data_IF_061671976861
#
_entry.id   IF_061671976861
#
_cell.length_a   1.000
_cell.length_b   1.000
_cell.length_c   1.000
_cell.angle_alpha   90.00
_cell.angle_beta   90.00
_cell.angle_gamma   90.00
#
_symmetry.space_group_name_H-M   'P 1'
#
loop_
_entity.id
_entity.type
_entity.pdbx_description
1 polymer ?
#
# COMPACT_ATOMS: atom_id res chain seq x y z
N UNK A 1 -40.75 76.02 -24.29
CA UNK A 1 -39.50 75.61 -23.41
C UNK A 1 -39.83 74.12 -23.57
N UNK A 2 -39.02 73.26 -24.02
CA UNK A 2 -39.52 71.68 -24.02
C UNK A 2 -38.20 71.23 -23.24
N UNK A 3 -37.70 70.52 -22.59
CA UNK A 3 -36.70 70.00 -21.45
C UNK A 3 -36.26 68.57 -21.95
N UNK A 4 -35.26 68.43 -23.01
CA UNK A 4 -34.99 66.99 -22.90
C UNK A 4 -34.02 66.69 -22.09
N UNK A 5 -34.87 65.61 -21.17
CA UNK A 5 -34.06 64.67 -19.81
C UNK A 5 -33.37 63.85 -20.64
N UNK A 6 -31.88 63.89 -20.69
CA UNK A 6 -30.90 63.10 -21.41
C UNK A 6 -30.93 61.73 -20.41
N UNK A 7 -30.71 60.45 -20.95
CA UNK A 7 -31.01 58.98 -20.17
C UNK A 7 -29.36 58.92 -20.54
N UNK A 8 -28.75 58.57 -19.19
CA UNK A 8 -27.35 58.37 -19.31
C UNK A 8 -27.82 56.97 -19.06
N UNK A 9 -27.23 56.19 -19.88
CA UNK A 9 -27.10 54.68 -19.95
C UNK A 9 -25.89 54.43 -19.58
N UNK A 10 -25.86 53.67 -18.17
CA UNK A 10 -24.82 53.51 -17.76
C UNK A 10 -24.53 51.59 -17.83
N UNK A 11 -23.42 51.49 -19.04
CA UNK A 11 -23.04 50.50 -19.42
C UNK A 11 -22.35 49.72 -18.22
N UNK A 12 -22.88 48.41 -17.50
CA UNK A 12 -21.89 47.76 -16.64
C UNK A 12 -21.13 46.94 -17.20
N UNK A 13 -19.91 46.98 -17.59
CA UNK A 13 -19.06 45.97 -18.20
C UNK A 13 -18.64 44.95 -16.98
N UNK A 14 -19.80 43.40 -17.05
CA UNK A 14 -18.92 42.75 -16.27
C UNK A 14 -17.52 42.07 -16.85
N UNK A 15 -16.60 41.79 -16.44
CA UNK A 15 -15.15 41.75 -16.44
C UNK A 15 -15.47 40.15 -16.14
N UNK A 16 -15.71 39.46 -17.18
CA UNK A 16 -15.35 38.03 -16.72
C UNK A 16 -14.12 37.83 -16.73
N UNK A 17 -13.64 37.94 -15.48
CA UNK A 17 -11.93 36.95 -15.22
C UNK A 17 -12.67 35.54 -15.57
N UNK A 18 -11.38 34.59 -16.52
CA UNK A 18 -11.08 33.20 -17.03
C UNK A 18 -10.86 32.64 -15.71
N UNK A 19 -11.56 32.00 -14.42
CA UNK A 19 -10.50 31.38 -13.49
C UNK A 19 -10.13 29.84 -14.51
N UNK A 20 -9.50 30.11 -14.40
CA UNK A 20 -8.28 28.89 -14.96
C UNK A 20 -8.31 28.02 -13.50
N UNK A 21 -9.67 27.09 -13.30
CA UNK A 21 -9.06 25.90 -12.67
C UNK A 21 -8.85 25.18 -13.23
N UNK A 22 -7.65 25.08 -12.35
CA UNK A 22 -6.23 23.99 -12.73
C UNK A 22 -7.02 22.40 -12.43
N UNK A 23 -7.27 21.47 -13.87
CA UNK A 23 -7.37 19.87 -13.65
C UNK A 23 -6.81 19.81 -12.43
N UNK A 24 -7.72 18.84 -11.62
CA UNK A 24 -6.99 17.70 -10.69
C UNK A 24 -6.03 17.09 -11.24
N UNK A 25 -4.87 16.80 -10.76
CA UNK A 25 -3.95 16.02 -11.26
C UNK A 25 -3.78 14.98 -11.62
N UNK A 26 -3.44 14.21 -12.51
CA UNK A 26 -3.41 12.29 -13.33
C UNK A 26 -2.72 11.80 -11.47
N UNK A 27 -3.02 11.64 -11.04
CA UNK A 27 -2.25 10.20 -9.55
C UNK A 27 -3.12 8.79 -10.38
N UNK A 28 -1.37 8.33 -9.59
CA UNK A 28 -1.30 6.73 -10.33
C UNK A 28 -0.51 6.38 -8.93
N UNK A 29 -1.65 5.10 -8.68
CA UNK A 29 -0.97 4.35 -7.21
C UNK A 29 -0.49 2.61 -7.82
N UNK A 30 0.23 2.39 -7.14
CA UNK A 30 0.86 1.05 -7.57
C UNK A 30 0.33 -0.37 -7.14
N UNK A 31 -0.57 0.05 -5.74
CA UNK A 31 -1.13 -1.40 -4.87
C UNK A 31 -2.60 -0.94 -4.29
N UNK A 32 -3.28 -1.99 -4.16
CA UNK A 32 -4.92 -1.68 -3.76
C UNK A 32 -4.48 -1.30 -2.25
N UNK A 33 -3.58 -1.81 -1.59
CA UNK A 33 -3.98 -1.13 -0.10
C UNK A 33 -2.99 0.84 0.15
N UNK A 34 -2.31 0.98 -1.19
CA UNK A 34 -2.06 2.39 -0.72
C UNK A 34 -2.84 3.06 -1.52
N UNK A 35 -3.74 2.30 -3.08
CA UNK A 35 -4.35 2.56 -3.44
C UNK A 35 -5.93 3.37 -2.46
N UNK A 36 -6.31 2.60 -1.88
CA UNK A 36 -7.68 3.10 -0.73
C UNK A 36 -6.81 3.54 0.01
N UNK A 37 -5.57 4.02 0.45
CA UNK A 37 -5.46 5.37 1.32
C UNK A 37 -5.65 6.65 0.49
N UNK A 38 -5.18 6.94 -0.61
CA UNK A 38 -5.12 7.85 -1.51
C UNK A 38 -6.38 8.17 -2.04
N UNK A 39 -7.28 7.12 -2.66
CA UNK A 39 -8.72 7.22 -2.90
C UNK A 39 -9.36 7.95 -1.73
N UNK A 40 -8.97 7.50 -0.03
CA UNK A 40 -9.66 8.02 1.09
C UNK A 40 -9.21 9.99 0.96
N UNK A 41 -8.43 9.82 0.71
CA UNK A 41 -7.80 11.40 0.77
C UNK A 41 -8.08 12.16 -0.47
N UNK A 42 -8.42 11.78 -1.73
CA UNK A 42 -8.69 12.12 -3.01
C UNK A 42 -10.24 12.08 -2.96
N UNK A 43 -11.11 11.93 -1.97
CA UNK A 43 -12.44 11.38 -1.92
C UNK A 43 -13.46 12.74 -1.95
N UNK A 44 -14.13 12.88 -3.30
CA UNK A 44 -15.07 13.87 -3.75
C UNK A 44 -14.21 14.96 -4.41
N UNK A 45 -13.32 15.11 -4.83
CA UNK A 45 -11.65 16.24 -5.90
C UNK A 45 -12.03 15.39 -7.03
N UNK A 46 -11.27 13.96 -7.14
CA UNK A 46 -11.26 12.87 -8.10
C UNK A 46 -10.59 11.78 -7.20
N UNK A 47 -10.24 10.40 -8.88
CA UNK A 47 -9.92 9.28 -8.42
C UNK A 47 -8.65 8.89 -9.00
N UNK A 48 -7.82 8.29 -8.37
CA UNK A 48 -6.71 7.90 -8.38
C UNK A 48 -6.51 6.62 -9.40
N UNK A 49 -6.00 6.37 -9.94
CA UNK A 49 -5.79 4.85 -10.98
C UNK A 49 -5.13 3.99 -10.47
N UNK A 50 -5.17 2.88 -10.49
CA UNK A 50 -4.59 1.60 -9.83
C UNK A 50 -4.23 1.19 -11.12
N UNK A 51 -2.61 0.36 -10.70
CA UNK A 51 -1.56 0.41 -11.74
C UNK A 51 -2.01 -1.20 -11.45
N UNK A 52 -1.35 -2.17 -10.61
CA UNK A 52 -2.10 -3.04 -10.44
C UNK A 52 -3.10 -3.61 -10.35
N UNK A 53 -3.96 -4.36 -11.14
CA UNK A 53 -5.38 -5.03 -11.04
C UNK A 53 -5.24 -6.33 -10.61
N UNK A 54 -6.56 -6.81 -9.92
CA UNK A 54 -6.51 -8.20 -9.92
C UNK A 54 -5.59 -8.86 -8.83
N UNK A 55 -5.83 -9.98 -8.88
CA UNK A 55 -4.86 -10.73 -7.52
C UNK A 55 -3.35 -11.04 -8.63
N UNK A 56 -2.36 -10.50 -8.93
CA UNK A 56 -1.01 -11.01 -9.27
C UNK A 56 0.01 -10.53 -8.30
N UNK A 57 0.73 -11.06 -8.19
CA UNK A 57 1.51 -11.14 -6.87
C UNK A 57 2.69 -9.83 -7.25
N UNK A 58 2.93 -8.74 -6.17
CA UNK A 58 4.10 -7.81 -6.73
C UNK A 58 5.16 -8.00 -7.22
N UNK A 59 5.38 -9.52 -6.20
CA UNK A 59 6.89 -9.42 -6.22
C UNK A 59 7.45 -10.62 -7.53
N UNK A 60 6.52 -10.47 -8.12
CA UNK A 60 6.80 -11.07 -9.66
C UNK A 60 6.37 -10.67 -10.82
N UNK A 61 5.85 -9.64 -10.35
CA UNK A 61 5.27 -8.79 -12.07
C UNK A 61 6.05 -8.19 -12.60
N UNK A 62 5.46 -8.28 -13.86
CA UNK A 62 5.86 -7.62 -15.29
C UNK A 62 4.74 -6.79 -15.96
N UNK A 63 5.20 -5.61 -15.78
CA UNK A 63 4.23 -4.81 -16.64
C UNK A 63 3.95 -4.91 -17.70
N UNK A 64 2.68 -4.18 -18.32
CA UNK A 64 1.75 -4.82 -19.42
C UNK A 64 1.95 -2.86 -20.29
N UNK A 65 2.49 -3.02 -21.24
CA UNK A 65 2.08 -1.45 -22.50
C UNK A 65 1.68 -0.54 -21.66
N UNK A 66 0.45 -0.89 -21.67
CA UNK A 66 -1.02 -0.18 -20.45
C UNK A 66 -0.44 0.77 -19.51
N UNK A 67 0.09 -0.28 -18.46
CA UNK A 67 0.81 0.27 -17.52
C UNK A 67 1.97 1.09 -17.87
N UNK A 68 2.50 0.77 -18.73
CA UNK A 68 4.11 2.07 -19.05
C UNK A 68 2.83 3.12 -19.27
N UNK A 69 1.87 3.42 -20.10
CA UNK A 69 1.15 4.17 -20.92
C UNK A 69 0.77 5.06 -19.60
N UNK A 70 -0.13 4.93 -18.50
CA UNK A 70 -0.55 5.15 -17.40
C UNK A 70 0.62 6.09 -16.27
N UNK A 71 1.81 5.32 -16.29
CA UNK A 71 2.84 6.06 -15.85
C UNK A 71 3.55 7.48 -16.91
N UNK A 72 3.19 7.32 -18.09
CA UNK A 72 3.76 8.62 -18.67
C UNK A 72 2.58 9.21 -18.91
N UNK A 73 1.35 9.46 -18.19
CA UNK A 73 0.69 10.28 -18.16
C UNK A 73 0.32 11.04 -16.69
N UNK A 74 0.73 9.79 -15.68
CA UNK A 74 0.77 10.46 -14.68
C UNK A 74 1.62 11.70 -14.55
N UNK A 75 0.90 12.69 -12.97
CA UNK A 75 1.25 13.84 -12.92
C UNK A 75 2.06 13.86 -11.47
N UNK A 76 1.79 12.44 -10.82
CA UNK A 76 1.93 11.95 -9.00
C UNK A 76 1.35 10.63 -9.40
N UNK A 77 2.61 9.73 -8.39
CA UNK A 77 2.83 8.66 -8.93
C UNK A 77 3.25 8.13 -6.83
N UNK A 78 2.32 6.93 -6.40
CA UNK A 78 2.39 6.77 -4.78
C UNK A 78 2.71 5.11 -5.13
N UNK A 79 3.64 4.72 -4.38
CA UNK A 79 4.19 3.22 -4.36
C UNK A 79 4.91 3.38 -3.52
N UNK A 80 5.38 1.75 -3.19
CA UNK A 80 5.79 1.46 -1.85
C UNK A 80 7.63 1.92 -1.61
N UNK A 81 7.94 1.11 -2.88
CA UNK A 81 9.32 2.08 -3.00
C UNK A 81 9.98 0.56 -3.90
N UNK A 82 11.00 0.01 -3.72
CA UNK A 82 11.82 -0.72 -4.81
C UNK A 82 12.13 -2.11 -4.43
N UNK A 83 11.74 -1.80 -2.47
CA UNK A 83 11.90 -3.04 -2.44
C UNK A 83 10.61 -3.85 -2.23
N UNK A 84 9.76 -3.26 -2.82
CA UNK A 84 8.74 -4.20 -3.20
C UNK A 84 8.30 -4.08 -4.40
N UNK A 85 8.23 -3.42 -5.17
CA UNK A 85 7.81 -2.78 -6.88
C UNK A 85 9.36 -3.09 -7.46
N UNK A 86 9.76 -3.98 -7.25
CA UNK A 86 10.77 -3.93 -8.02
C UNK A 86 11.36 -3.83 -9.71
N UNK A 87 10.12 -4.37 -10.58
CA UNK A 87 9.89 -4.23 -11.47
C UNK A 87 9.47 -2.80 -12.21
N UNK A 88 9.35 -1.51 -11.28
CA UNK A 88 9.29 -0.21 -12.11
C UNK A 88 10.71 0.17 -11.89
N UNK A 89 12.00 0.05 -11.07
CA UNK A 89 12.81 0.53 -11.10
C UNK A 89 13.74 1.13 -12.94
N UNK A 90 13.15 -0.06 -13.25
CA UNK A 90 14.00 0.73 -15.12
C UNK A 90 12.60 1.46 -15.55
N UNK A 91 11.44 1.05 -15.73
CA UNK A 91 10.53 2.07 -16.24
C UNK A 91 10.56 3.17 -15.34
N UNK A 92 10.58 3.79 -14.30
CA UNK A 92 10.72 5.00 -13.14
C UNK A 92 11.79 5.68 -14.28
N UNK A 93 13.06 4.77 -14.42
CA UNK A 93 14.74 5.81 -14.75
C UNK A 93 14.12 5.88 -16.06
N UNK A 94 13.65 5.33 -16.51
CA UNK A 94 13.20 5.41 -18.32
C UNK A 94 12.14 6.97 -18.79
N UNK A 95 11.39 7.30 -17.77
CA UNK A 95 10.31 8.30 -18.27
C UNK A 95 11.22 9.96 -18.11
N UNK A 96 10.67 10.18 -19.19
CA UNK A 96 11.24 11.65 -19.50
C UNK A 96 10.57 12.61 -19.08
N UNK A 97 9.60 12.78 -18.58
CA UNK A 97 8.48 13.56 -17.92
C UNK A 97 8.37 13.94 -16.48
N UNK A 98 8.29 15.33 -16.63
CA UNK A 98 8.62 15.63 -14.79
C UNK A 98 7.23 14.86 -13.93
N UNK A 99 7.09 13.50 -13.90
CA UNK A 99 6.06 13.13 -12.87
C UNK A 99 6.85 13.27 -11.27
N UNK A 100 5.91 13.19 -10.25
CA UNK A 100 6.55 13.62 -8.79
C UNK A 100 6.23 11.89 -8.16
N UNK A 101 7.24 11.52 -8.22
CA UNK A 101 7.33 9.98 -8.04
C UNK A 101 7.78 9.78 -6.09
N UNK A 102 6.55 9.00 -5.63
CA UNK A 102 6.90 9.13 -4.08
C UNK A 102 6.93 7.70 -3.52
N UNK A 103 7.76 7.47 -3.13
CA UNK A 103 8.56 6.30 -2.28
C UNK A 103 7.38 6.33 -1.16
N UNK A 104 6.40 5.36 -0.68
CA UNK A 104 6.35 5.47 0.74
C UNK A 104 7.18 4.95 1.78
N UNK A 105 8.04 4.15 1.29
CA UNK A 105 8.59 4.08 2.65
C UNK A 105 9.84 4.87 3.10
N UNK A 106 10.26 6.17 2.06
CA UNK A 106 11.30 6.72 2.57
C UNK A 106 9.91 8.26 3.59
N UNK A 107 8.82 7.67 4.19
CA UNK A 107 7.76 8.53 4.91
C UNK A 107 8.05 8.80 6.16
N UNK A 108 8.46 9.96 6.77
CA UNK A 108 8.95 10.51 7.65
C UNK A 108 7.89 9.89 9.09
N UNK A 109 8.73 9.09 10.06
CA UNK A 109 8.16 8.73 11.23
C UNK A 109 7.50 7.04 10.91
N UNK A 110 7.88 6.89 9.83
CA UNK A 110 7.12 5.22 10.12
C UNK A 110 8.17 4.28 11.10
N UNK A 111 7.71 3.41 11.17
CA UNK A 111 8.06 2.00 12.14
C UNK A 111 8.77 0.93 11.27
N UNK A 112 10.00 0.97 11.25
CA UNK A 112 10.21 0.23 10.03
C UNK A 112 11.35 -0.97 10.42
N UNK A 113 10.92 -2.40 10.18
CA UNK A 113 11.06 -3.88 10.44
C UNK A 113 11.85 -3.78 9.45
N UNK A 114 12.83 -5.14 9.58
CA UNK A 114 13.85 -5.69 9.10
C UNK A 114 13.32 -6.94 9.18
N UNK A 115 13.56 -7.66 8.08
CA UNK A 115 13.76 -9.00 8.01
C UNK A 115 15.44 -9.19 8.51
N UNK A 116 15.05 -10.87 9.24
CA UNK A 116 16.84 -11.20 9.76
C UNK A 116 17.75 -11.43 8.54
N UNK A 117 19.44 -11.28 8.73
CA UNK A 117 19.89 -11.59 7.45
C UNK A 117 20.32 -12.90 7.40
N UNK A 118 20.04 -13.50 8.62
CA UNK A 118 19.93 -15.49 8.28
C UNK A 118 18.57 -15.62 7.97
N UNK A 119 17.62 -15.07 7.89
CA UNK A 119 16.30 -15.74 6.83
C UNK A 119 16.81 -15.26 5.39
N UNK A 120 17.44 -14.50 5.24
CA UNK A 120 17.14 -13.97 3.63
C UNK A 120 19.21 -14.43 3.00
N UNK A 121 19.07 -15.11 2.19
CA UNK A 121 20.17 -15.40 1.52
C UNK A 121 21.15 -14.66 0.36
N UNK A 122 20.79 -13.32 0.90
CA UNK A 122 20.89 -12.00 0.25
C UNK A 122 22.55 -12.04 0.63
N UNK A 123 23.65 -12.70 -0.46
CA UNK A 123 24.90 -12.14 -0.16
C UNK A 123 25.13 -10.77 -0.94
N UNK A 124 25.63 -10.02 -0.23
CA UNK A 124 26.16 -8.59 -0.03
C UNK A 124 24.75 -7.74 -0.79
N UNK A 125 24.60 -7.06 -0.28
CA UNK A 125 23.36 -5.76 -0.71
C UNK A 125 23.16 -4.88 0.60
N UNK A 126 22.92 -3.33 0.21
CA UNK A 126 22.54 -2.35 1.05
C UNK A 126 21.19 -3.03 2.02
N UNK A 127 21.59 -2.32 3.16
CA UNK A 127 20.58 -2.50 4.48
C UNK A 127 19.34 -2.27 3.99
N UNK A 128 19.21 -1.19 2.80
CA UNK A 128 17.64 -1.05 2.24
C UNK A 128 16.71 -2.44 1.89
N UNK A 129 17.64 -3.01 1.68
CA UNK A 129 16.78 -4.51 0.70
C UNK A 129 16.75 -5.41 1.94
N UNK A 130 16.82 -5.17 3.59
CA UNK A 130 16.25 -6.00 4.31
C UNK A 130 15.40 -5.63 4.63
N UNK A 131 14.47 -4.28 4.31
CA UNK A 131 13.30 -3.30 5.08
C UNK A 131 12.31 -4.48 4.58
N UNK A 132 11.67 -4.77 5.61
CA UNK A 132 9.96 -5.65 5.09
C UNK A 132 8.96 -4.10 4.54
N UNK A 133 8.75 -4.33 3.16
CA UNK A 133 7.82 -3.36 2.86
C UNK A 133 6.45 -3.22 3.13
N UNK A 134 5.80 -4.22 3.92
CA UNK A 134 4.26 -4.19 4.17
C UNK A 134 3.82 -3.45 5.18
N UNK A 135 4.44 -2.00 4.73
CA UNK A 135 4.00 -0.90 6.01
C UNK A 135 2.88 -0.72 6.52
N UNK A 136 2.26 -0.61 5.53
CA UNK A 136 0.56 -0.82 5.28
C UNK A 136 -0.05 -1.48 6.36
N UNK A 137 0.47 -2.49 6.75
CA UNK A 137 -0.01 -3.70 7.65
C UNK A 137 0.01 -2.89 9.23
N UNK A 138 0.51 -2.37 9.63
CA UNK A 138 0.63 -1.21 10.62
C UNK A 138 -0.75 0.04 10.83
N UNK A 139 -1.30 0.00 11.35
CA UNK A 139 -1.93 1.12 11.49
C UNK A 139 -1.27 2.78 11.23
N UNK A 140 -0.58 2.59 12.46
CA UNK A 140 -0.01 3.67 12.35
C UNK A 140 1.08 4.32 11.35
N UNK A 141 1.63 3.31 11.22
CA UNK A 141 2.17 3.70 9.50
C UNK A 141 1.16 4.10 8.71
N UNK A 142 0.04 3.33 7.97
CA UNK A 142 -0.78 3.91 7.29
C UNK A 142 -1.54 5.45 7.68
N UNK A 143 -1.35 5.64 9.06
CA UNK A 143 -1.82 7.26 8.98
C UNK A 143 -0.63 8.07 9.03
N UNK A 144 0.92 7.73 8.93
CA UNK A 144 1.99 8.36 8.20
C UNK A 144 1.97 8.54 6.81
N UNK A 145 1.48 7.51 6.22
CA UNK A 145 1.25 6.92 4.87
C UNK A 145 0.42 8.70 4.58
N UNK A 146 -0.48 8.19 5.15
CA UNK A 146 -1.71 9.63 4.51
C UNK A 146 -1.58 10.73 5.04
N UNK A 147 -0.72 11.11 5.95
CA UNK A 147 -0.27 12.47 6.21
C UNK A 147 0.76 12.95 4.90
N UNK A 148 1.35 11.94 4.48
CA UNK A 148 2.38 12.49 3.22
C UNK A 148 1.82 12.18 1.68
N UNK A 149 0.65 11.48 1.72
CA UNK A 149 -0.17 11.87 0.53
C UNK A 149 -1.07 12.99 0.42
N UNK A 150 -1.42 13.61 2.04
CA UNK A 150 -2.11 14.71 1.66
C UNK A 150 -0.99 15.59 1.53
N UNK A 151 0.07 15.92 2.01
CA UNK A 151 1.10 17.13 1.78
C UNK A 151 1.25 16.84 0.25
N UNK A 152 1.62 15.67 -0.54
CA UNK A 152 2.01 15.95 -1.56
C UNK A 152 0.93 15.94 -2.94
N UNK A 153 -0.47 15.54 -2.22
CA UNK A 153 -1.18 16.20 -2.81
C UNK A 153 -2.19 17.73 -3.25
N UNK A 154 -1.99 18.37 -2.07
CA UNK A 154 -2.09 19.52 -1.74
C UNK A 154 -0.74 20.35 -2.06
N UNK A 155 0.40 20.06 -2.52
CA UNK A 155 1.44 20.95 -3.29
C UNK A 155 0.87 20.28 -4.75
N UNK A 156 0.20 19.54 -5.03
CA UNK A 156 0.08 18.99 -6.31
C UNK A 156 -1.40 20.32 -7.00
N UNK A 157 -2.12 20.00 -5.77
CA UNK A 157 -3.10 20.96 -6.19
C UNK A 157 -3.77 21.38 -5.12
N UNK A 158 -3.16 22.76 -5.04
CA UNK A 158 -3.44 23.75 -4.08
C UNK A 158 -4.70 24.56 -3.60
N UNK A 159 -5.68 24.29 -4.84
CA UNK A 159 -6.83 24.77 -4.70
C UNK A 159 -7.77 24.10 -4.28
N UNK A 160 -7.59 22.58 -3.81
CA UNK A 160 -8.23 21.55 -3.26
C UNK A 160 -7.40 20.97 -2.15
N UNK A 161 -6.79 21.74 -1.64
CA UNK A 161 -5.63 21.20 -0.63
C UNK A 161 -6.61 21.08 1.27
N UNK A 162 -7.46 22.30 1.09
CA UNK A 162 -8.33 22.28 1.93
C UNK A 162 -9.18 20.50 2.33
N UNK A 163 -10.02 20.61 0.88
CA UNK A 163 -10.16 18.97 1.33
C UNK A 163 -9.63 17.65 1.60
N UNK A 164 -8.47 17.81 0.69
CA UNK A 164 -7.60 16.59 1.55
C UNK A 164 -6.76 17.00 2.63
N UNK A 165 -6.80 17.46 3.50
CA UNK A 165 -6.97 17.37 4.47
C UNK A 165 -7.90 17.42 5.77
N UNK A 166 -9.21 17.76 5.57
CA UNK A 166 -10.40 17.12 6.16
C UNK A 166 -10.46 15.70 5.68
N UNK A 167 -10.29 15.27 4.48
CA UNK A 167 -10.34 13.99 4.62
C UNK A 167 -9.45 13.24 5.07
N UNK A 168 -8.03 13.47 5.32
CA UNK A 168 -7.23 13.17 5.75
C UNK A 168 -7.19 12.84 7.21
N UNK A 169 -7.63 13.67 7.75
CA UNK A 169 -8.09 14.13 8.83
C UNK A 169 -9.10 12.69 9.37
N UNK A 170 -10.31 12.70 8.87
CA UNK A 170 -11.90 11.68 8.86
C UNK A 170 -10.68 10.45 8.70
N UNK A 171 -9.88 9.99 7.56
CA UNK A 171 -9.25 8.59 7.32
C UNK A 171 -8.34 8.33 8.38
N UNK A 172 -7.64 9.17 9.06
CA UNK A 172 -6.70 9.06 10.38
C UNK A 172 -7.45 8.73 11.48
N UNK A 173 -8.45 9.05 11.66
CA UNK A 173 -10.14 8.44 12.47
C UNK A 173 -10.08 7.56 12.21
N UNK A 174 -10.65 6.92 11.35
CA UNK A 174 -11.09 5.89 10.88
C UNK A 174 -10.03 4.50 11.41
N UNK A 175 -8.31 5.02 10.83
CA UNK A 175 -7.20 3.64 11.47
C UNK A 175 -7.30 3.67 12.60
N UNK A 176 -7.51 4.91 13.51
CA UNK A 176 -6.88 5.22 15.10
C UNK A 176 -8.34 4.07 15.63
N UNK A 177 -8.87 4.35 15.08
CA UNK A 177 -10.46 3.17 15.13
C UNK A 177 -9.88 1.63 15.19
N UNK A 178 -9.93 1.58 13.85
CA UNK A 178 -9.49 -0.02 13.16
C UNK A 178 -8.29 -0.46 14.28
N UNK A 179 -7.15 0.39 14.37
CA UNK A 179 -5.93 -0.13 15.52
C UNK A 179 -6.68 -0.31 16.75
N UNK A 180 -7.85 0.32 17.65
CA UNK A 180 -8.15 0.14 18.72
C UNK A 180 -9.20 -1.30 18.81
N UNK A 181 -10.05 -1.72 17.64
CA UNK A 181 -10.87 -3.05 17.17
C UNK A 181 -9.50 -3.94 16.71
N UNK A 182 -8.26 -4.13 16.43
CA UNK A 182 -7.53 -4.80 16.56
C UNK A 182 -6.85 -5.57 17.50
N UNK A 183 -6.72 -4.57 18.58
CA UNK A 183 -5.95 -4.57 19.65
C UNK A 183 -7.10 -5.34 20.57
N UNK A 184 -8.09 -5.01 20.58
CA UNK A 184 -9.56 -5.91 21.46
C UNK A 184 -9.53 -7.41 20.76
N UNK A 185 -9.75 -6.94 19.62
CA UNK A 185 -9.89 -8.98 18.13
C UNK A 185 -8.89 -9.58 19.14
N UNK A 186 -7.49 -9.00 18.24
CA UNK A 186 -6.51 -10.17 18.55
C UNK A 186 -5.73 -10.15 19.55
N UNK A 187 -6.04 -9.60 20.90
CA UNK A 187 -5.24 -9.80 22.13
C UNK A 187 -5.76 -11.33 22.75
N UNK A 188 -7.02 -11.41 22.33
CA UNK A 188 -7.00 -13.03 22.85
C UNK A 188 -5.93 -14.22 21.96
N UNK A 189 -5.13 -13.74 20.85
CA UNK A 189 -4.52 -14.35 19.95
C UNK A 189 -3.35 -13.96 19.81
N UNK A 190 -2.29 -13.59 20.60
CA UNK A 190 -1.03 -13.13 21.26
C UNK A 190 -0.34 -14.22 21.68
N UNK A 191 -1.00 -15.09 21.97
CA UNK A 191 -0.08 -16.45 22.83
C UNK A 191 -0.70 -17.77 21.79
N UNK A 192 -1.58 -17.67 20.67
CA UNK A 192 -1.38 -18.61 19.73
C UNK A 192 -0.52 -18.77 18.67
N UNK A 193 0.19 -20.13 18.50
CA UNK A 193 1.13 -19.93 17.17
C UNK A 193 0.15 -20.29 15.86
N UNK A 194 1.07 -19.28 14.96
CA UNK A 194 0.33 -19.54 13.61
C UNK A 194 1.67 -19.44 12.73
N UNK A 195 1.20 -20.29 11.29
CA UNK A 195 1.79 -19.89 9.92
C UNK A 195 1.55 -19.28 9.14
N UNK A 196 2.44 -19.09 8.72
CA UNK A 196 1.72 -17.92 7.01
C UNK A 196 2.74 -18.28 6.20
N UNK A 197 2.03 -18.21 4.74
CA UNK A 197 2.40 -18.78 3.49
C UNK A 197 3.99 -17.93 3.01
N UNK A 198 3.44 -16.23 2.94
CA UNK A 198 4.93 -15.77 3.40
C UNK A 198 5.38 -14.64 4.23
N UNK A 199 6.52 -14.12 4.61
CA UNK A 199 6.36 -13.64 5.49
C UNK A 199 6.17 -11.94 5.57
N UNK A 200 4.91 -11.47 4.95
CA UNK A 200 4.34 -10.28 4.82
C UNK A 200 3.75 -9.77 6.07
N UNK A 201 3.35 -10.30 6.97
CA UNK A 201 2.90 -10.06 8.39
C UNK A 201 3.55 -9.32 9.63
N UNK A 202 4.81 -8.95 9.15
CA UNK A 202 5.56 -8.43 10.44
C UNK A 202 4.97 -7.24 11.53
N UNK A 203 4.71 -6.41 10.64
CA UNK A 203 4.28 -5.24 11.10
C UNK A 203 3.05 -5.68 12.17
N UNK A 204 1.96 -6.17 11.50
CA UNK A 204 0.69 -7.01 12.29
C UNK A 204 1.41 -7.60 13.37
N UNK A 205 1.77 -8.19 13.29
CA UNK A 205 2.46 -9.29 14.04
C UNK A 205 3.59 -8.57 15.17
N UNK A 206 4.50 -7.36 14.93
CA UNK A 206 4.72 -6.26 15.95
C UNK A 206 4.05 -5.52 16.98
N UNK A 207 3.01 -4.96 15.90
CA UNK A 207 1.96 -4.27 16.62
C UNK A 207 0.95 -5.02 17.72
N UNK A 208 0.39 -6.48 17.13
CA UNK A 208 -0.26 -6.86 18.27
C UNK A 208 0.30 -8.08 18.90
N UNK A 209 1.53 -8.18 18.96
CA UNK A 209 2.08 -9.16 19.77
C UNK A 209 1.36 -10.71 19.57
N UNK A 210 1.81 -10.64 18.17
CA UNK A 210 1.04 -12.10 17.48
C UNK A 210 2.56 -12.99 17.08
N UNK A 211 2.25 -14.44 17.22
CA UNK A 211 3.25 -15.56 17.54
C UNK A 211 2.92 -16.15 16.34
N UNK A 212 4.19 -15.70 15.03
CA UNK A 212 4.49 -16.10 14.09
C UNK A 212 5.67 -17.18 14.54
N UNK A 213 5.20 -18.36 14.13
CA UNK A 213 6.24 -19.70 14.42
C UNK A 213 6.49 -19.96 12.71
N UNK A 214 5.99 -19.94 12.23
CA UNK A 214 6.75 -20.34 10.62
C UNK A 214 6.29 -19.85 9.22
N UNK A 215 6.85 -20.34 8.33
CA UNK A 215 6.72 -19.11 6.72
C UNK A 215 6.94 -20.67 6.37
N UNK A 216 5.89 -20.73 5.16
CA UNK A 216 5.69 -21.81 4.08
C UNK A 216 7.30 -21.23 2.86
N UNK A 217 6.70 -20.34 2.29
CA UNK A 217 7.93 -19.49 1.23
C UNK A 217 8.55 -18.49 1.89
N UNK A 218 9.77 -17.94 1.90
CA UNK A 218 10.92 -17.15 2.38
C UNK A 218 10.63 -16.55 1.15
N UNK A 219 10.63 -16.92 0.16
CA UNK A 219 11.04 -16.06 -0.94
C UNK A 219 9.82 -16.12 -1.66
N UNK A 220 8.65 -15.25 -2.21
CA UNK A 220 7.34 -15.43 -2.69
C UNK A 220 8.04 -15.69 -4.21
N UNK A 221 9.06 -15.83 -4.88
CA UNK A 221 9.87 -15.58 -6.09
C UNK A 221 10.28 -16.85 -6.54
N UNK A 222 10.66 -18.10 -5.39
CA UNK A 222 11.21 -19.08 -5.46
C UNK A 222 10.48 -20.26 -4.75
N UNK A 223 10.19 -21.07 -5.48
CA UNK A 223 9.44 -22.87 -4.51
C UNK A 223 10.45 -22.81 -3.30
N UNK A 224 10.36 -23.43 -2.09
CA UNK A 224 10.65 -23.70 -1.13
C UNK A 224 11.52 -24.98 -1.35
N UNK A 225 12.81 -25.33 -1.08
CA UNK A 225 13.02 -26.48 -0.72
C UNK A 225 12.29 -27.75 0.35
N UNK A 226 12.26 -29.00 0.12
CA UNK A 226 11.66 -29.88 0.32
C UNK A 226 11.96 -30.24 2.33
N UNK A 227 13.77 -30.16 2.20
CA UNK A 227 14.38 -30.02 3.85
C UNK A 227 13.77 -28.67 4.50
N UNK A 228 13.59 -27.49 4.05
CA UNK A 228 12.64 -26.26 4.53
C UNK A 228 11.19 -26.86 4.99
N UNK A 229 10.41 -27.76 3.89
CA UNK A 229 8.83 -28.24 3.86
C UNK A 229 8.50 -29.38 5.25
N UNK A 230 9.70 -30.05 4.97
CA UNK A 230 9.68 -31.20 6.27
C UNK A 230 10.24 -30.61 7.66
N UNK A 231 11.14 -29.44 7.64
CA UNK A 231 11.57 -28.77 8.79
C UNK A 231 9.75 -27.92 9.05
N UNK A 232 9.66 -27.11 8.81
CA UNK A 232 8.35 -26.58 9.19
C UNK A 232 7.06 -27.42 9.57
N UNK A 233 6.96 -28.82 8.44
CA UNK A 233 6.05 -29.63 9.25
C UNK A 233 5.86 -30.31 10.35
N UNK A 234 7.43 -30.57 10.68
CA UNK A 234 7.26 -31.20 12.25
C UNK A 234 7.43 -29.84 13.35
N UNK A 235 7.56 -28.74 13.04
CA UNK A 235 7.60 -27.63 13.38
C UNK A 235 6.08 -27.27 13.87
N UNK A 236 5.13 -27.21 13.00
CA UNK A 236 3.69 -27.04 12.71
C UNK A 236 3.30 -28.11 13.53
N UNK A 237 3.71 -29.72 13.75
CA UNK A 237 3.37 -30.78 14.52
C UNK A 237 3.65 -30.64 16.41
N UNK A 238 4.69 -29.98 16.73
CA UNK A 238 5.42 -29.42 17.61
C UNK A 238 4.99 -28.20 18.47
N UNK A 239 4.94 -27.27 17.71
CA UNK A 239 4.29 -25.92 18.45
C UNK A 239 2.73 -25.91 18.53
N UNK A 240 2.24 -26.72 17.99
CA UNK A 240 0.76 -26.77 18.59
C UNK A 240 0.04 -25.75 17.76
N UNK A 241 0.40 -25.18 16.41
CA UNK A 241 0.19 -24.57 14.78
C UNK A 241 -1.40 -25.08 14.61
N UNK A 242 -2.70 -24.45 15.18
CA UNK A 242 -3.89 -24.79 14.94
C UNK A 242 -4.32 -24.14 13.51
N UNK A 243 -3.48 -23.09 12.54
CA UNK A 243 -3.94 -22.30 11.61
C UNK A 243 -2.79 -21.78 10.67
N UNK A 244 -2.87 -22.25 9.25
CA UNK A 244 -1.90 -21.65 8.36
C UNK A 244 -2.51 -20.98 7.43
N UNK A 245 -2.00 -19.31 7.39
CA UNK A 245 -2.75 -18.19 6.64
C UNK A 245 -1.94 -18.39 5.36
N UNK A 246 -3.02 -18.33 4.08
CA UNK A 246 -2.44 -18.26 2.73
C UNK A 246 -2.96 -17.11 2.21
N UNK A 247 -2.39 -16.25 1.04
CA UNK A 247 -2.83 -15.03 0.45
C UNK A 247 -3.67 -15.67 -0.85
N UNK A 248 -4.78 -15.08 -1.10
CA UNK A 248 -5.39 -15.40 -2.10
C UNK A 248 -4.27 -15.52 -3.80
N UNK A 249 -3.57 -14.80 -4.21
CA UNK A 249 -2.51 -14.66 -5.16
C UNK A 249 -1.48 -15.72 -5.38
N UNK A 250 -1.43 -16.71 -4.13
CA UNK A 250 -1.02 -18.09 -4.30
C UNK A 250 -1.40 -19.01 -4.47
N UNK A 251 -0.94 -20.15 -5.23
CA UNK A 251 -1.74 -21.50 -5.75
C UNK A 251 -1.50 -22.34 -4.01
N UNK A 252 -2.69 -23.29 -4.11
CA UNK A 252 -3.23 -23.42 -2.85
C UNK A 252 -2.21 -24.83 -2.72
N UNK A 253 -1.99 -25.48 -4.02
CA UNK A 253 -1.11 -26.87 -3.62
C UNK A 253 -0.36 -27.29 -2.40
N UNK A 254 0.41 -26.18 -2.75
CA UNK A 254 1.86 -26.30 -1.73
C UNK A 254 1.29 -26.06 -0.40
N UNK A 255 0.30 -25.42 -0.02
CA UNK A 255 -0.24 -25.53 1.59
C UNK A 255 -0.66 -26.66 1.56
N UNK A 256 -1.63 -27.09 0.83
CA UNK A 256 -2.76 -28.14 0.86
C UNK A 256 -1.89 -30.10 1.33
N UNK A 257 -0.70 -29.46 0.84
CA UNK A 257 0.82 -30.72 1.01
C UNK A 257 1.18 -30.98 1.64
N UNK A 258 1.29 -29.21 2.44
CA UNK A 258 1.37 -29.34 4.08
C UNK A 258 1.27 -30.00 5.04
N UNK A 259 -0.64 -29.50 4.70
CA UNK A 259 -1.59 -29.77 5.78
C UNK A 259 -2.01 -31.53 5.43
N UNK A 260 -1.59 -31.99 4.49
CA UNK A 260 -2.25 -33.60 4.57
C UNK A 260 -1.40 -34.31 5.99
N UNK A 261 -2.79 -35.16 6.77
CA UNK A 261 -2.44 -35.75 7.82
C UNK A 261 -1.92 -34.56 8.96
N UNK A 262 -2.01 -33.82 8.86
CA UNK A 262 -2.28 -32.88 10.20
C UNK A 262 -3.58 -32.15 10.43
N UNK A 263 -4.12 -31.85 12.07
CA UNK A 263 -5.26 -31.07 12.09
C UNK A 263 -5.08 -29.56 12.16
N UNK A 264 -4.13 -28.81 11.46
CA UNK A 264 -4.06 -27.35 11.26
C UNK A 264 -4.67 -27.45 10.05
N UNK A 265 -5.86 -26.41 10.14
CA UNK A 265 -6.66 -25.62 9.17
C UNK A 265 -5.91 -24.34 8.22
N UNK A 266 -6.47 -24.61 7.31
CA UNK A 266 -5.68 -23.01 6.58
C UNK A 266 -6.88 -22.49 6.14
N UNK A 267 -6.44 -21.00 6.56
CA UNK A 267 -7.69 -19.64 6.43
C UNK A 267 -6.81 -18.84 4.96
N UNK A 268 -7.80 -18.08 4.63
CA UNK A 268 -6.68 -17.00 3.58
C UNK A 268 -6.73 -15.68 4.26
N UNK A 269 -5.88 -15.01 4.28
CA UNK A 269 -5.62 -13.68 4.55
C UNK A 269 -4.77 -13.08 3.81
N UNK A 270 -6.15 -12.04 3.25
CA UNK A 270 -5.75 -10.93 2.09
C UNK A 270 -5.30 -9.96 2.35
N UNK A 271 -3.73 -9.38 1.58
CA UNK A 271 -2.81 -8.23 2.02
C UNK A 271 -3.60 -7.23 1.49
N UNK A 272 -3.78 -7.46 0.45
CA UNK A 272 -4.70 -6.65 -1.00
C UNK A 272 -6.07 -5.43 -0.87
#
# INVERSE_FOLDING_TARGET
MIHRAGLLHFWMVLLFFPWNVKAVPKVVVSIKPLHSLVSGVMEGVGEPSLLLEGNASVHVYSMRPSEVSMLQQAELFFWVGPQLETFLEKPLASLTHSMISVEMIDTKGLQIHRYEKKSFWISGGDERNFIDPHLWLDPWNAIRMVQRITQELAEADPENAGRYQENSKFLQQKLKRLDQHLEQDLGALKQKPFAVFHPAYTYLEKRFDLMRVGVVNIHPERPPGARHLAKLRRMMQQNGIECLFREPQFEPRLTDMLLQGTKVRSAVLDLS
#
